data_IF_805921702603
#
_entry.id   IF_805921702603
#
_cell.length_a   1.000
_cell.length_b   1.000
_cell.length_c   1.000
_cell.angle_alpha   90.00
_cell.angle_beta   90.00
_cell.angle_gamma   90.00
#
_symmetry.space_group_name_H-M   'P 1'
#
loop_
_entity.id
_entity.type
_entity.pdbx_description
1 polymer ?
#
# COMPACT_ATOMS: atom_id res chain seq x y z
N UNK A 1 16.47 -34.73 53.10
CA UNK A 1 15.79 -36.47 53.44
C UNK A 1 14.29 -36.33 53.48
N UNK A 2 13.88 -36.96 52.78
CA UNK A 2 12.72 -37.99 52.80
C UNK A 2 11.38 -37.59 51.48
N UNK A 3 11.19 -38.74 50.87
CA UNK A 3 11.21 -39.29 49.72
C UNK A 3 9.70 -39.54 50.03
N UNK A 4 8.75 -39.27 49.17
CA UNK A 4 7.84 -40.25 48.20
C UNK A 4 7.26 -41.18 49.13
N UNK A 5 5.97 -41.81 48.73
CA UNK A 5 5.60 -42.84 47.96
C UNK A 5 4.46 -42.25 46.78
N UNK A 6 4.39 -43.20 45.54
CA UNK A 6 3.40 -43.10 44.51
C UNK A 6 1.74 -44.38 45.52
N UNK A 7 0.95 -44.34 44.53
CA UNK A 7 0.25 -45.20 43.85
C UNK A 7 -1.04 -44.85 44.84
N UNK A 8 -1.82 -45.37 44.34
CA UNK A 8 -2.98 -46.16 44.13
C UNK A 8 -4.45 -45.08 43.86
N UNK A 9 -5.16 -45.73 43.37
CA UNK A 9 -5.76 -46.94 42.73
C UNK A 9 -7.36 -46.29 41.51
N UNK A 10 -7.35 -47.16 40.68
CA UNK A 10 -9.05 -46.51 39.76
C UNK A 10 -9.88 -47.27 40.24
N UNK A 11 -11.07 -46.74 40.69
CA UNK A 11 -12.39 -47.48 40.04
C UNK A 11 -13.40 -46.30 39.60
N UNK A 12 -13.67 -47.08 38.62
CA UNK A 12 -15.27 -46.88 38.01
C UNK A 12 -16.22 -46.45 38.07
N UNK A 13 -17.42 -45.28 37.49
CA UNK A 13 -18.51 -45.61 37.44
C UNK A 13 -19.18 -44.89 36.31
N UNK A 14 -19.96 -45.77 35.37
CA UNK A 14 -20.24 -45.51 34.06
C UNK A 14 -21.33 -45.17 34.10
N UNK A 15 -21.34 -43.88 33.61
CA UNK A 15 -22.72 -42.99 33.87
C UNK A 15 -23.12 -42.16 32.47
N UNK A 16 -24.07 -43.08 31.14
CA UNK A 16 -24.35 -42.26 30.13
C UNK A 16 -25.18 -41.55 30.36
N UNK A 17 -24.57 -40.07 29.68
CA UNK A 17 -25.04 -38.66 29.49
C UNK A 17 -24.40 -38.49 27.82
N UNK A 18 -26.06 -38.07 27.43
CA UNK A 18 -26.09 -38.25 26.06
C UNK A 18 -26.54 -36.26 26.10
N UNK A 19 -24.91 -35.69 25.88
CA UNK A 19 -24.91 -34.47 25.71
C UNK A 19 -25.20 -34.15 24.49
N UNK A 20 -26.43 -33.52 24.04
CA UNK A 20 -26.95 -33.18 23.16
C UNK A 20 -26.19 -31.84 22.56
N UNK A 21 -25.28 -31.84 21.77
CA UNK A 21 -24.20 -31.13 21.00
C UNK A 21 -25.34 -30.09 20.24
N UNK A 22 -25.20 -29.20 21.46
CA UNK A 22 -26.00 -27.60 20.99
C UNK A 22 -25.07 -27.20 19.60
N UNK A 23 -24.95 -27.27 18.66
CA UNK A 23 -24.64 -26.04 17.29
C UNK A 23 -24.30 -24.88 17.40
N UNK A 24 -23.37 -24.38 18.53
CA UNK A 24 -23.10 -23.33 18.37
C UNK A 24 -22.87 -22.68 16.62
N UNK A 25 -24.25 -22.35 16.28
CA UNK A 25 -24.23 -21.85 15.12
C UNK A 25 -23.03 -20.74 14.90
N UNK A 26 -21.97 -20.08 14.51
CA UNK A 26 -21.37 -19.43 14.50
C UNK A 26 -21.72 -18.21 13.14
N UNK A 27 -22.67 -17.36 13.84
CA UNK A 27 -23.55 -16.74 13.48
C UNK A 27 -21.83 -15.57 12.53
N UNK A 28 -21.48 -15.60 11.07
CA UNK A 28 -20.48 -15.64 10.33
C UNK A 28 -20.91 -13.61 10.64
N UNK A 29 -20.62 -12.89 11.61
CA UNK A 29 -21.08 -11.26 11.47
C UNK A 29 -20.16 -10.89 10.26
N UNK A 30 -21.35 -10.67 9.30
CA UNK A 30 -21.06 -10.51 7.65
C UNK A 30 -20.73 -9.14 8.21
N UNK A 31 -19.04 -9.18 7.57
CA UNK A 31 -17.91 -8.21 7.57
C UNK A 31 -18.62 -7.00 6.93
N UNK A 32 -18.64 -5.75 8.01
CA UNK A 32 -19.45 -4.69 7.48
C UNK A 32 -18.60 -4.12 6.40
N UNK A 33 -19.28 -3.97 5.24
CA UNK A 33 -18.45 -3.32 4.11
C UNK A 33 -18.17 -1.73 4.27
N UNK A 34 -16.81 -1.37 4.08
CA UNK A 34 -16.45 -0.02 4.60
C UNK A 34 -16.92 0.75 3.58
N UNK A 35 -17.56 1.76 3.88
CA UNK A 35 -18.05 2.84 3.50
C UNK A 35 -17.67 3.70 3.83
N UNK A 36 -16.87 4.84 2.65
CA UNK A 36 -16.16 5.94 2.29
C UNK A 36 -17.47 7.34 2.86
N UNK A 37 -16.50 8.31 4.05
CA UNK A 37 -17.36 9.33 4.73
C UNK A 37 -16.47 10.52 4.28
N UNK A 38 -16.71 11.35 4.76
CA UNK A 38 -16.21 12.87 4.92
C UNK A 38 -14.89 13.06 5.46
N UNK A 39 -14.93 11.53 6.15
CA UNK A 39 -13.81 11.71 6.93
C UNK A 39 -12.49 10.72 6.72
N UNK A 40 -12.90 10.70 5.31
CA UNK A 40 -12.16 9.41 4.32
C UNK A 40 -11.79 10.27 3.27
N UNK A 41 -10.29 9.08 2.83
CA UNK A 41 -10.21 9.87 1.73
C UNK A 41 -9.53 8.88 0.70
N UNK A 42 -9.39 8.96 -0.54
CA UNK A 42 -8.96 8.14 -1.70
C UNK A 42 -7.67 8.84 -2.09
N UNK A 43 -6.90 7.55 -1.75
CA UNK A 43 -5.04 8.05 -2.21
C UNK A 43 -5.00 7.20 -3.88
N UNK A 44 -4.60 8.35 -4.45
CA UNK A 44 -4.33 7.13 -6.11
C UNK A 44 -3.05 7.32 -6.29
N UNK A 45 -1.78 6.71 -6.42
CA UNK A 45 -0.96 6.28 -6.00
C UNK A 45 -0.51 6.23 -7.54
N UNK A 46 0.29 7.09 -7.95
CA UNK A 46 1.61 7.28 -9.30
C UNK A 46 0.93 6.59 -10.47
N UNK A 47 -0.66 6.87 -10.66
CA UNK A 47 -0.97 6.77 -11.81
C UNK A 47 -0.63 7.76 -13.48
N UNK A 48 0.49 7.37 -13.43
CA UNK A 48 1.38 8.21 -14.35
C UNK A 48 1.94 6.86 -15.58
N UNK A 49 2.43 7.97 -16.89
CA UNK A 49 2.53 7.25 -18.09
C UNK A 49 3.85 6.49 -17.94
N UNK A 50 4.39 7.04 -16.62
CA UNK A 50 6.04 5.91 -17.04
C UNK A 50 5.68 4.50 -16.30
N UNK A 51 4.38 4.35 -15.78
CA UNK A 51 4.23 3.00 -15.05
C UNK A 51 3.16 2.04 -15.77
N UNK A 52 3.05 2.87 -16.88
CA UNK A 52 1.80 2.06 -17.88
C UNK A 52 2.83 1.55 -19.05
N UNK A 53 1.92 0.70 -19.47
CA UNK A 53 2.33 0.04 -21.26
C UNK A 53 3.19 1.25 -21.82
N UNK A 54 3.98 1.32 -22.39
CA UNK A 54 4.91 2.61 -23.28
C UNK A 54 5.75 3.25 -22.24
N UNK A 55 5.74 3.01 -21.39
CA UNK A 55 6.45 3.83 -20.09
C UNK A 55 7.49 3.51 -19.98
N UNK A 56 8.51 4.27 -19.13
CA UNK A 56 9.68 4.06 -19.18
C UNK A 56 10.25 2.56 -17.76
N UNK A 57 9.07 2.33 -17.02
CA UNK A 57 9.19 1.25 -15.38
C UNK A 57 7.69 1.06 -15.54
N UNK A 58 7.02 0.35 -16.97
CA UNK A 58 5.82 -0.39 -16.87
C UNK A 58 5.81 -1.66 -16.06
N UNK A 59 4.60 -1.09 -15.63
CA UNK A 59 3.95 -2.01 -14.56
C UNK A 59 2.89 -3.13 -15.42
N UNK A 60 3.10 -4.58 -15.58
CA UNK A 60 1.85 -5.23 -15.99
C UNK A 60 0.45 -5.15 -16.02
N UNK A 61 0.03 -4.85 -17.10
CA UNK A 61 -1.63 -4.11 -16.81
C UNK A 61 -1.86 -3.36 -16.06
N UNK A 62 -0.78 -1.90 -15.86
CA UNK A 62 -0.93 -0.84 -15.24
C UNK A 62 -2.08 0.09 -15.49
N UNK A 63 -2.49 0.14 -17.11
CA UNK A 63 -3.72 1.17 -17.37
C UNK A 63 -4.82 0.50 -16.26
N UNK A 64 -5.10 -0.78 -16.59
CA UNK A 64 -6.12 -1.41 -15.81
C UNK A 64 -6.74 -1.01 -14.95
N UNK A 65 -6.01 -0.26 -13.78
CA UNK A 65 -6.76 0.49 -13.02
C UNK A 65 -7.09 1.68 -12.89
N UNK A 66 -7.04 1.99 -14.14
CA UNK A 66 -7.37 3.86 -13.90
C UNK A 66 -9.10 3.71 -14.15
N UNK A 67 -9.54 2.48 -15.05
CA UNK A 67 -11.13 2.48 -15.17
C UNK A 67 -11.87 1.99 -13.85
N UNK A 68 -11.08 1.03 -12.90
CA UNK A 68 -11.64 1.48 -11.69
C UNK A 68 -11.50 2.82 -10.77
N UNK A 69 -10.33 3.15 -10.67
CA UNK A 69 -10.30 4.39 -9.55
C UNK A 69 -10.98 5.55 -10.35
N UNK A 70 -11.28 5.43 -11.60
CA UNK A 70 -12.01 6.43 -12.10
C UNK A 70 -13.80 6.25 -11.36
N UNK A 71 -14.18 5.09 -11.42
CA UNK A 71 -15.66 4.91 -10.90
C UNK A 71 -16.20 4.71 -9.34
N UNK A 72 -14.89 4.50 -8.38
CA UNK A 72 -15.08 4.26 -7.09
C UNK A 72 -14.58 5.36 -6.87
N UNK A 73 -13.65 6.65 -7.68
CA UNK A 73 -13.51 7.86 -6.70
C UNK A 73 -15.02 8.94 -6.95
N UNK A 74 -16.14 8.41 -7.66
CA UNK A 74 -17.27 9.29 -7.53
C UNK A 74 -17.77 9.01 -5.85
N UNK A 75 -17.45 8.60 -5.32
CA UNK A 75 -17.89 7.40 -3.91
C UNK A 75 -17.23 8.36 -2.75
N UNK A 76 -16.02 9.33 -3.11
CA UNK A 76 -14.92 10.04 -2.09
C UNK A 76 -15.25 11.33 -1.98
N UNK A 77 -15.25 12.13 -0.98
CA UNK A 77 -15.14 13.66 -1.05
C UNK A 77 -13.69 14.08 -1.03
N UNK A 78 -12.95 13.26 -0.47
CA UNK A 78 -11.21 14.02 -0.73
C UNK A 78 -10.37 13.14 -1.48
N UNK A 79 -9.80 13.56 -2.26
CA UNK A 79 -9.22 12.66 -3.22
C UNK A 79 -7.99 13.14 -3.26
N UNK A 80 -6.38 12.31 -3.31
CA UNK A 80 -5.38 12.93 -3.42
C UNK A 80 -4.71 12.35 -4.24
N UNK A 81 -4.04 12.87 -5.26
CA UNK A 81 -3.35 12.16 -6.32
C UNK A 81 -1.57 11.93 -5.87
N UNK A 82 -1.15 11.01 -6.00
CA UNK A 82 0.46 11.33 -5.69
C UNK A 82 0.92 11.10 -7.85
N UNK A 83 2.70 12.01 -7.40
CA UNK A 83 3.70 11.80 -8.90
C UNK A 83 4.73 11.28 -8.38
N UNK A 84 5.43 10.16 -8.80
CA UNK A 84 6.83 10.24 -8.89
C UNK A 84 7.44 11.62 -9.48
N UNK A 85 8.38 12.25 -8.89
CA UNK A 85 8.72 13.42 -9.71
C UNK A 85 10.23 13.53 -9.91
N UNK A 86 11.08 12.81 -9.74
CA UNK A 86 12.14 12.25 -9.90
C UNK A 86 13.32 13.63 -10.35
N UNK A 87 14.30 14.07 -10.26
CA UNK A 87 15.34 15.32 -10.98
C UNK A 87 15.85 13.96 -11.89
N UNK A 88 16.89 14.70 -12.91
CA UNK A 88 17.42 14.15 -13.89
C UNK A 88 18.54 13.88 -13.42
N UNK A 89 19.20 12.60 -13.76
CA UNK A 89 19.84 11.82 -12.37
C UNK A 89 20.08 11.37 -10.75
N UNK A 90 18.81 10.72 -10.69
CA UNK A 90 18.21 11.21 -9.66
C UNK A 90 18.95 9.39 -9.26
N UNK A 91 19.46 9.68 -7.66
CA UNK A 91 20.48 8.57 -6.89
C UNK A 91 19.86 6.96 -6.91
N UNK A 92 18.48 6.90 -7.00
CA UNK A 92 17.16 5.74 -7.42
C UNK A 92 17.99 4.96 -8.54
N UNK A 93 18.26 6.25 -9.71
CA UNK A 93 18.28 5.70 -11.22
C UNK A 93 19.85 4.90 -11.64
N UNK A 94 19.83 3.35 -12.22
CA UNK A 94 20.67 2.44 -12.41
C UNK A 94 21.78 3.38 -13.14
N UNK A 95 21.26 4.48 -14.20
CA UNK A 95 22.23 5.23 -15.12
C UNK A 95 23.44 6.24 -14.23
N UNK A 96 23.01 6.42 -13.02
CA UNK A 96 23.82 7.13 -11.91
C UNK A 96 25.05 6.31 -11.01
N UNK A 97 24.69 4.93 -11.24
CA UNK A 97 25.71 3.84 -10.67
C UNK A 97 26.66 3.29 -11.78
N UNK A 98 28.11 3.59 -12.20
CA UNK A 98 28.80 2.97 -12.94
C UNK A 98 28.76 1.34 -12.75
N UNK A 99 28.47 0.53 -13.67
CA UNK A 99 28.37 -1.24 -13.80
C UNK A 99 27.25 -1.47 -12.99
N UNK A 100 26.29 -0.71 -12.63
CA UNK A 100 25.18 -1.40 -12.32
C UNK A 100 23.88 -1.31 -13.31
N UNK A 101 23.14 -2.06 -13.29
CA UNK A 101 21.77 -2.07 -14.49
C UNK A 101 20.54 -1.98 -13.45
N UNK A 102 19.69 -2.01 -14.15
CA UNK A 102 18.10 -1.42 -13.43
C UNK A 102 17.72 -2.99 -12.53
N UNK A 103 17.10 -3.02 -11.63
CA UNK A 103 16.65 -3.61 -10.57
C UNK A 103 17.68 -3.95 -10.04
N UNK A 104 19.19 -4.19 -9.69
CA UNK A 104 19.96 -4.37 -8.78
C UNK A 104 20.13 -3.36 -7.54
N UNK A 105 21.25 -3.98 -7.01
CA UNK A 105 20.78 -3.08 -5.36
C UNK A 105 22.04 -2.13 -5.05
N UNK A 106 21.91 -1.01 -4.24
CA UNK A 106 23.23 -0.61 -4.01
C UNK A 106 23.25 -0.39 -2.65
N UNK A 107 24.44 0.42 -1.62
CA UNK A 107 23.76 1.24 -0.44
C UNK A 107 24.01 2.45 -0.92
N UNK A 108 22.82 3.62 -0.41
CA UNK A 108 22.73 5.03 -0.62
C UNK A 108 22.42 5.36 1.34
N UNK A 109 23.02 6.14 1.73
CA UNK A 109 22.89 6.59 2.80
C UNK A 109 21.66 6.34 3.91
N UNK A 110 20.54 6.20 2.93
CA UNK A 110 19.25 5.22 3.76
C UNK A 110 18.81 4.66 3.54
N UNK A 111 20.09 3.52 3.38
CA UNK A 111 19.99 2.11 3.15
C UNK A 111 20.25 1.41 1.71
N UNK A 112 19.71 0.25 1.57
CA UNK A 112 19.82 -0.10 0.48
C UNK A 112 18.63 -0.26 -0.35
N UNK A 113 18.86 0.21 -1.81
CA UNK A 113 18.08 0.73 -2.90
C UNK A 113 18.16 0.44 -4.14
N UNK A 114 16.69 -0.17 -4.40
CA UNK A 114 16.53 -1.04 -5.67
C UNK A 114 16.82 0.03 -6.76
N UNK A 115 18.15 0.01 -7.67
CA UNK A 115 18.11 1.04 -8.75
C UNK A 115 17.41 0.49 -10.06
N UNK A 116 16.74 1.22 -10.23
CA UNK A 116 15.47 1.28 -11.07
C UNK A 116 15.71 1.97 -12.45
N UNK A 117 15.01 1.90 -13.94
CA UNK A 117 15.21 2.25 -14.94
C UNK A 117 15.36 3.98 -14.73
N UNK A 118 15.94 4.54 -15.83
CA UNK A 118 15.49 6.64 -15.39
C UNK A 118 13.66 6.39 -15.69
N UNK A 119 12.93 7.18 -15.05
CA UNK A 119 11.58 7.06 -15.05
C UNK A 119 11.54 8.38 -14.05
N UNK A 120 9.55 8.69 -14.44
CA UNK A 120 9.17 9.52 -13.82
C UNK A 120 9.91 11.18 -14.02
N UNK A 121 10.65 11.13 -14.62
CA UNK A 121 11.88 12.65 -14.73
C UNK A 121 11.00 13.44 -15.07
N UNK A 122 11.27 14.54 -14.17
CA UNK A 122 10.53 15.91 -13.79
C UNK A 122 10.27 16.66 -15.39
N UNK A 123 8.77 16.65 -15.61
CA UNK A 123 8.64 17.59 -16.58
C UNK A 123 8.26 16.94 -17.95
N UNK A 124 8.72 16.14 -17.55
CA UNK A 124 8.28 14.75 -19.33
C UNK A 124 7.30 14.40 -19.55
N UNK A 125 6.72 13.82 -20.24
CA UNK A 125 5.44 13.45 -20.23
C UNK A 125 5.60 11.90 -19.69
N UNK A 126 6.61 11.31 -19.56
CA UNK A 126 6.48 10.20 -18.98
C UNK A 126 5.98 10.71 -17.78
N UNK A 127 6.34 11.32 -16.90
CA UNK A 127 6.27 12.08 -15.60
C UNK A 127 4.69 12.24 -15.36
N UNK A 128 3.66 12.51 -16.67
CA UNK A 128 2.51 13.14 -16.29
C UNK A 128 1.60 11.97 -15.86
N UNK A 129 0.32 12.59 -15.28
CA UNK A 129 -0.69 11.83 -14.79
C UNK A 129 -1.27 11.13 -16.35
N UNK A 130 -2.02 9.89 -16.08
CA UNK A 130 -2.37 9.20 -17.30
C UNK A 130 -3.72 9.85 -17.53
N UNK A 131 -3.46 10.33 -19.11
CA UNK A 131 -4.29 10.81 -19.95
C UNK A 131 -5.60 10.31 -18.88
N UNK A 132 -6.34 9.31 -19.44
CA UNK A 132 -7.54 8.47 -18.60
C UNK A 132 -8.07 8.54 -17.29
N UNK A 133 -7.18 9.12 -16.21
CA UNK A 133 -7.28 8.99 -15.11
C UNK A 133 -8.33 10.86 -15.08
N UNK A 134 -9.24 10.36 -14.77
CA UNK A 134 -10.65 11.59 -14.52
C UNK A 134 -10.96 11.71 -12.92
N UNK A 135 -10.06 12.67 -12.35
CA UNK A 135 -10.15 13.11 -11.10
C UNK A 135 -10.38 14.61 -11.01
N UNK A 136 -11.22 15.20 -11.43
CA UNK A 136 -11.88 16.53 -11.60
C UNK A 136 -11.99 16.77 -9.86
N UNK A 137 -12.30 16.11 -9.13
CA UNK A 137 -11.91 16.50 -7.40
C UNK A 137 -11.24 16.58 -6.70
N UNK A 138 -10.48 16.22 -7.24
CA UNK A 138 -9.25 16.22 -6.53
C UNK A 138 -8.40 16.98 -5.78
N UNK A 139 -8.10 17.15 -4.59
CA UNK A 139 -8.01 18.27 -3.76
C UNK A 139 -6.46 19.17 -4.05
N UNK A 140 -5.36 17.99 -4.44
CA UNK A 140 -4.41 18.06 -4.13
C UNK A 140 -3.25 16.83 -4.93
N UNK A 141 -1.75 17.34 -5.32
CA UNK A 141 -1.17 16.43 -6.02
C UNK A 141 0.22 16.39 -5.01
N UNK A 142 0.33 15.20 -4.56
CA UNK A 142 1.94 15.20 -3.66
C UNK A 142 2.57 14.97 -4.94
N UNK A 143 3.63 15.49 -4.52
CA UNK A 143 4.82 15.12 -5.48
C UNK A 143 6.06 14.61 -4.62
N UNK A 144 6.64 12.99 -5.20
CA UNK A 144 7.60 12.36 -4.06
C UNK A 144 9.01 12.14 -4.87
N UNK A 145 9.99 12.00 -4.30
CA UNK A 145 11.30 11.50 -4.89
C UNK A 145 11.72 12.74 -5.79
N UNK A 146 11.79 13.57 -5.58
CA UNK A 146 12.48 14.62 -6.20
C UNK A 146 13.60 15.50 -5.63
N UNK A 147 14.10 15.33 -4.29
CA UNK A 147 15.10 15.13 -3.55
C UNK A 147 16.35 14.20 -3.95
N UNK A 148 17.18 14.47 -5.37
CA UNK A 148 18.28 13.82 -6.06
C UNK A 148 18.85 12.92 -5.48
N UNK A 149 18.84 13.16 -3.94
CA UNK A 149 20.35 12.02 -3.19
C UNK A 149 19.21 11.00 -2.48
N UNK A 150 17.56 11.50 -2.95
CA UNK A 150 16.52 10.80 -1.48
C UNK A 150 15.63 10.34 -2.32
N UNK A 151 15.35 8.52 -2.76
CA UNK A 151 14.29 8.03 -3.18
C UNK A 151 12.72 8.51 -2.09
N UNK A 152 11.76 8.41 -2.65
CA UNK A 152 10.58 8.17 -2.04
C UNK A 152 9.31 7.51 -2.33
N UNK A 153 9.30 6.07 -2.00
CA UNK A 153 7.81 4.80 -2.02
C UNK A 153 6.62 5.29 -1.85
N UNK A 154 6.93 6.42 -0.40
CA UNK A 154 5.81 6.43 0.57
C UNK A 154 5.61 7.85 -0.12
N UNK A 155 4.11 8.26 -0.12
CA UNK A 155 3.78 8.99 0.12
C UNK A 155 3.27 10.09 0.87
N UNK A 156 3.72 9.29 2.12
CA UNK A 156 4.14 10.18 3.99
C UNK A 156 5.32 10.68 3.90
N UNK A 157 6.64 9.83 3.76
CA UNK A 157 8.13 9.98 4.12
C UNK A 157 8.40 10.01 2.94
N UNK A 158 10.34 10.10 2.96
CA UNK A 158 10.58 9.56 2.12
C UNK A 158 11.41 8.59 2.56
N UNK A 159 12.71 8.03 1.91
CA UNK A 159 13.24 6.91 2.65
C UNK A 159 14.33 6.75 3.54
N UNK A 160 14.29 8.45 3.99
CA UNK A 160 15.19 8.12 5.00
C UNK A 160 14.03 8.31 6.60
N UNK A 161 12.73 7.83 6.11
CA UNK A 161 11.97 8.26 7.17
C UNK A 161 11.56 8.96 8.32
N UNK A 162 12.21 10.33 7.86
CA UNK A 162 12.41 11.38 8.55
C UNK A 162 11.43 12.63 8.11
N UNK A 163 12.18 12.76 6.49
CA UNK A 163 11.45 13.38 6.01
C UNK A 163 10.68 13.47 5.30
N UNK A 164 9.14 14.54 5.75
CA UNK A 164 7.61 14.46 5.81
C UNK A 164 7.48 15.31 4.30
N UNK A 165 6.34 14.76 3.70
CA UNK A 165 5.99 14.70 2.43
C UNK A 165 4.82 16.49 2.32
N UNK A 166 4.50 16.46 3.51
CA UNK A 166 3.24 17.28 4.16
C UNK A 166 1.78 16.63 4.14
N UNK A 167 1.97 15.23 3.36
CA UNK A 167 0.64 14.38 3.47
C UNK A 167 0.01 14.18 4.54
N UNK A 168 0.58 13.62 5.52
CA UNK A 168 0.06 13.84 6.59
C UNK A 168 -0.78 15.03 7.37
N UNK A 169 -0.26 15.93 7.66
CA UNK A 169 -0.50 17.25 7.87
C UNK A 169 -1.81 17.41 7.57
N UNK A 170 -1.65 17.59 6.01
CA UNK A 170 -2.59 18.03 5.30
C UNK A 170 -4.27 17.17 5.63
N UNK A 171 -4.00 15.85 5.88
CA UNK A 171 -5.24 14.50 6.17
C UNK A 171 -5.65 15.00 7.29
N UNK A 172 -4.96 15.32 8.40
CA UNK A 172 -5.58 15.90 9.55
C UNK A 172 -6.16 16.97 9.61
N UNK A 173 -5.15 18.09 8.96
CA UNK A 173 -6.18 19.35 8.97
C UNK A 173 -7.79 19.66 8.63
N UNK A 174 -7.85 18.41 7.97
CA UNK A 174 -9.10 17.91 7.08
C UNK A 174 -10.14 17.03 7.56
N UNK A 175 -9.45 16.60 9.06
CA UNK A 175 -10.10 15.12 9.77
C UNK A 175 -10.11 14.14 9.51
N UNK A 176 -9.42 13.65 8.19
CA UNK A 176 -9.27 12.55 7.44
C UNK A 176 -9.02 11.68 8.81
N UNK A 177 -9.74 10.84 8.63
CA UNK A 177 -9.61 9.60 9.17
C UNK A 177 -9.24 7.93 8.67
N UNK A 178 -9.67 8.11 7.88
CA UNK A 178 -9.66 6.25 6.81
C UNK A 178 -9.44 6.84 5.72
N UNK A 179 -7.98 5.77 4.74
CA UNK A 179 -7.21 6.02 3.96
C UNK A 179 -7.61 5.03 2.95
N UNK A 180 -8.48 4.99 1.41
CA UNK A 180 -8.17 4.12 0.78
C UNK A 180 -7.13 4.45 -0.21
N UNK A 181 -6.56 3.36 -0.47
CA UNK A 181 -5.41 3.48 -1.23
C UNK A 181 -5.20 2.52 -2.28
N UNK A 182 -5.14 2.96 -3.72
CA UNK A 182 -5.22 2.72 -5.08
C UNK A 182 -3.94 2.70 -6.12
N UNK A 183 -3.28 2.66 -7.07
CA UNK A 183 -2.68 2.76 -7.91
C UNK A 183 -1.42 2.06 -8.21
N UNK A 184 -0.44 2.64 -8.35
CA UNK A 184 0.60 1.96 -8.44
C UNK A 184 2.24 1.81 -7.79
N UNK A 185 3.22 1.34 -7.64
CA UNK A 185 3.00 -0.71 -7.78
C UNK A 185 2.64 -0.79 -6.38
N UNK A 186 1.76 -1.83 -6.19
CA UNK A 186 1.48 -2.45 -5.15
C UNK A 186 2.72 -2.78 -3.93
N UNK A 187 3.61 -2.98 -4.56
CA UNK A 187 4.55 -3.77 -3.76
C UNK A 187 5.52 -2.68 -3.72
N UNK A 188 5.57 -1.92 -4.03
CA UNK A 188 6.28 -0.38 -3.47
C UNK A 188 5.53 0.86 -3.05
N UNK A 189 4.71 2.01 -4.22
CA UNK A 189 4.70 2.71 -3.76
C UNK A 189 3.51 2.61 -2.84
N UNK A 190 2.60 1.97 -3.72
CA UNK A 190 1.46 1.43 -2.52
C UNK A 190 1.75 0.79 -1.04
N UNK A 191 2.14 -0.09 -1.11
CA UNK A 191 2.69 -0.68 -0.27
C UNK A 191 3.15 -0.03 1.10
N UNK A 192 4.79 0.87 0.53
CA UNK A 192 4.78 1.90 1.54
C UNK A 192 3.95 2.71 2.13
N UNK A 193 3.26 3.68 1.00
CA UNK A 193 2.10 4.59 1.89
C UNK A 193 0.89 4.00 2.64
N UNK A 194 0.77 3.04 2.61
CA UNK A 194 0.25 2.05 3.01
C UNK A 194 0.50 2.00 4.61
N UNK A 195 1.64 1.40 4.84
CA UNK A 195 2.59 1.24 5.94
C UNK A 195 2.21 2.58 6.90
N UNK A 196 3.32 3.46 6.18
CA UNK A 196 3.57 4.40 6.98
C UNK A 196 2.30 5.10 7.23
N UNK A 197 1.12 5.61 6.29
CA UNK A 197 -0.43 5.95 6.46
C UNK A 197 -0.81 5.22 7.89
N UNK A 198 -0.29 3.99 7.96
CA UNK A 198 -1.02 3.27 9.22
C UNK A 198 -0.04 3.60 10.86
N UNK A 199 0.84 3.99 10.08
CA UNK A 199 2.27 4.37 11.33
C UNK A 199 1.38 5.95 11.83
N UNK A 200 1.30 6.81 10.62
CA UNK A 200 0.77 7.58 10.93
C UNK A 200 -0.83 8.04 11.71
N UNK A 201 -1.13 6.77 11.92
CA UNK A 201 -2.22 6.64 12.78
C UNK A 201 -3.75 6.89 12.31
N UNK A 202 -3.76 6.25 10.50
CA UNK A 202 -5.00 5.98 9.76
C UNK A 202 -5.73 5.05 10.03
N UNK A 203 -6.66 4.15 9.96
CA UNK A 203 -7.05 3.66 9.08
C UNK A 203 -7.24 3.16 7.98
N UNK A 204 -6.51 1.82 7.14
CA UNK A 204 -5.84 2.22 6.19
C UNK A 204 -6.40 0.83 5.05
N UNK A 205 -7.32 0.71 4.56
CA UNK A 205 -7.90 0.01 3.02
C UNK A 205 -6.80 -0.05 1.95
N UNK A 206 -6.35 -1.47 1.57
CA UNK A 206 -5.64 -1.02 -0.37
C UNK A 206 -7.13 -2.22 -0.94
N UNK A 207 -7.43 -1.39 -1.75
CA UNK A 207 -8.43 -1.62 -2.92
C UNK A 207 -7.49 -2.53 -3.79
N UNK A 208 -7.51 -3.93 -3.98
CA UNK A 208 -6.70 -4.66 -4.61
C UNK A 208 -6.64 -4.33 -6.09
N UNK A 209 -7.94 -4.66 -6.50
CA UNK A 209 -8.01 -4.96 -7.66
C UNK A 209 -8.07 -3.34 -8.91
N UNK A 210 -7.96 -2.42 -7.73
CA UNK A 210 -7.35 -0.75 -8.43
C UNK A 210 -5.67 -0.70 -8.21
N UNK A 211 -4.88 -1.86 -7.66
CA UNK A 211 -3.53 -2.11 -8.14
C UNK A 211 -2.94 -2.96 -8.97
N UNK A 212 -1.55 -2.45 -9.04
CA UNK A 212 -1.21 -3.34 -9.96
C UNK A 212 0.86 -3.72 -9.27
N UNK A 213 0.91 -4.64 -9.70
CA UNK A 213 2.42 -5.11 -8.81
C UNK A 213 3.63 -4.81 -10.01
N UNK A 214 4.87 -4.76 -9.67
CA UNK A 214 5.65 -5.14 -10.41
C UNK A 214 6.48 -6.66 -9.88
N UNK A 215 6.11 -6.90 -8.91
CA UNK A 215 6.24 -8.53 -8.46
C UNK A 215 8.02 -9.13 -8.58
N UNK A 216 8.84 -7.78 -8.29
CA UNK A 216 10.05 -8.14 -8.63
C UNK A 216 10.73 -9.44 -7.35
N UNK A 217 10.84 -10.05 -7.86
CA UNK A 217 11.52 -11.41 -7.03
C UNK A 217 10.37 -11.67 -6.15
N UNK A 218 9.06 -12.11 -5.88
CA UNK A 218 8.56 -12.25 -5.26
C UNK A 218 7.87 -11.20 -4.08
N UNK A 219 8.10 -9.64 -4.56
CA UNK A 219 8.12 -8.23 -3.60
C UNK A 219 6.40 -8.27 -3.30
N UNK A 220 5.98 -8.40 -4.01
CA UNK A 220 4.00 -8.82 -4.19
C UNK A 220 3.85 -9.69 -2.99
N UNK A 221 4.02 -10.78 -3.06
CA UNK A 221 3.76 -11.72 -1.73
C UNK A 221 4.01 -10.88 -0.04
N UNK A 222 5.77 -10.80 -0.43
CA UNK A 222 6.12 -9.85 1.26
C UNK A 222 5.41 -8.57 0.98
N UNK A 223 5.00 -7.57 0.07
CA UNK A 223 4.46 -6.54 0.79
C UNK A 223 3.07 -7.00 1.01
N UNK A 224 2.10 -7.68 0.53
CA UNK A 224 0.78 -7.92 1.50
C UNK A 224 1.05 -8.74 2.66
N UNK A 225 2.58 -9.20 3.02
CA UNK A 225 1.88 -9.99 4.51
C UNK A 225 3.05 -8.39 5.29
N UNK A 226 3.77 -7.81 5.08
CA UNK A 226 4.54 -6.70 5.67
C UNK A 226 2.85 -5.67 5.74
N UNK A 227 2.19 -5.33 4.82
CA UNK A 227 0.89 -4.60 5.39
C UNK A 227 -0.16 -5.10 6.15
N UNK A 228 -0.23 -6.34 6.28
CA UNK A 228 -0.91 -7.14 6.72
C UNK A 228 -0.59 -7.12 8.32
N UNK A 229 0.69 -7.22 8.68
CA UNK A 229 1.17 -7.19 10.02
C UNK A 229 1.41 -5.53 10.57
N UNK A 230 1.31 -4.91 9.74
CA UNK A 230 0.75 -3.13 9.89
C UNK A 230 -0.67 -3.10 10.05
N UNK A 231 -1.31 -3.81 10.19
CA UNK A 231 -2.84 -3.71 10.07
C UNK A 231 -3.67 -2.97 8.80
N UNK A 232 -2.64 -3.00 7.85
CA UNK A 232 -3.28 -2.72 6.49
C UNK A 232 -4.79 -3.36 6.73
N UNK A 233 -5.81 -3.49 5.74
CA UNK A 233 -6.91 -4.23 5.59
C UNK A 233 -7.10 -4.05 3.56
N UNK A 234 -7.20 -5.47 3.39
CA UNK A 234 -7.06 -5.73 1.90
C UNK A 234 -8.09 -6.17 1.47
N UNK A 235 -9.10 -4.82 0.75
CA UNK A 235 -10.26 -4.93 -0.11
C UNK A 235 -10.75 -5.14 -1.52
N UNK A 236 -11.91 -5.28 -1.92
CA UNK A 236 -11.84 -5.59 -3.64
C UNK A 236 -12.52 -3.76 -3.54
N UNK A 237 -12.57 -2.95 -4.87
CA UNK A 237 -13.83 -2.19 -5.27
C UNK A 237 -15.47 -2.46 -5.23
N UNK A 238 -15.58 -3.65 -5.38
CA UNK A 238 -16.70 -4.41 -5.13
C UNK A 238 -17.14 -4.52 -3.52
N UNK A 239 -16.24 -4.27 -2.46
CA UNK A 239 -16.81 -4.22 -1.50
C UNK A 239 -16.87 -3.09 -0.52
N UNK A 240 -17.13 -2.19 -1.54
CA UNK A 240 -17.15 -0.54 -1.15
C UNK A 240 -18.92 -0.53 -1.23
N UNK A 241 -19.39 0.20 -0.22
CA UNK A 241 -21.04 0.16 0.23
C UNK A 241 -21.26 1.67 0.02
#
# INVERSE_FOLDING_TARGET
>A
MNAIPRRALLKALAGAGVATASGLSINALAAIKPKPDAKSALIVVDVQNCFVTGGTLPVKDGEAVVAIINRIAAGFQNIVVTQDWHTPGHASFASTHPGKKPFETTKLSYGTQVLWPDHCVQGTDDAALHKDLKLPTAQIIIRKGFHKEMDSYSAFDEADHKTATGLAGYLRARGIKTLYITGLATDFCVAWTAMDARKAGFEVYVIEDATRAIDLNGSLAAAWKQMAAKGVKRIQSGDLA
#
